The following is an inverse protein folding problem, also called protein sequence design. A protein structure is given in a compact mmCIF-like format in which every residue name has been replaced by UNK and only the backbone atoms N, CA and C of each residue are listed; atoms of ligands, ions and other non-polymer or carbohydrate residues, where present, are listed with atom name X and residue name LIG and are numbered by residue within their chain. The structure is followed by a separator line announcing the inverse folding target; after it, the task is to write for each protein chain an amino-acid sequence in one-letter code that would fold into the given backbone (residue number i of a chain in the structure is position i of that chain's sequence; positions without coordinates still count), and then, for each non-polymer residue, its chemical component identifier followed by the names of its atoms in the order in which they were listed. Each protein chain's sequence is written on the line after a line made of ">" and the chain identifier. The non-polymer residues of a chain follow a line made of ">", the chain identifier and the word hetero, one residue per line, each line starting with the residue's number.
data_IF_440836737188
#
_entry.id   IF_440836737188
#
_cell.length_a   1.000
_cell.length_b   1.000
_cell.length_c   1.000
_cell.angle_alpha   90.00
_cell.angle_beta   90.00
_cell.angle_gamma   90.00
#
_symmetry.space_group_name_H-M   'P 1'
#
loop_
_entity.id
_entity.type
_entity.pdbx_description
1 polymer ?
#
# COMPACT_ATOMS: atom_id res chain seq x y z
N UNK A 1 11.21 44.11 30.34
CA UNK A 1 11.27 43.03 30.71
C UNK A 1 11.07 42.63 28.69
N UNK A 2 12.68 41.91 28.23
CA UNK A 2 12.81 41.69 27.13
C UNK A 2 12.18 40.02 26.82
N UNK A 3 11.86 40.04 26.34
CA UNK A 3 11.81 38.14 26.36
C UNK A 3 12.36 38.01 24.12
N UNK A 4 13.27 37.87 24.75
CA UNK A 4 14.36 36.99 23.93
C UNK A 4 13.57 36.71 22.38
N UNK A 5 14.36 37.46 21.53
CA UNK A 5 14.16 37.16 20.14
C UNK A 5 14.67 35.50 19.75
N UNK A 6 15.45 35.07 20.18
CA UNK A 6 16.13 33.80 19.93
C UNK A 6 15.31 32.08 19.95
N UNK A 7 13.68 32.55 20.94
CA UNK A 7 12.79 31.28 20.66
C UNK A 7 12.48 31.17 19.61
N UNK A 8 11.52 32.62 19.00
CA UNK A 8 11.07 32.11 17.92
C UNK A 8 11.84 31.93 16.57
N UNK A 9 12.79 31.66 16.54
CA UNK A 9 14.01 31.80 15.22
C UNK A 9 14.01 30.01 15.53
N UNK A 10 13.85 29.10 16.63
CA UNK A 10 13.67 27.88 17.03
C UNK A 10 12.57 27.19 16.83
N UNK A 11 11.73 27.81 16.81
CA UNK A 11 10.25 26.99 16.42
C UNK A 11 10.33 27.06 15.08
N UNK A 12 10.91 27.95 14.17
CA UNK A 12 10.74 28.31 12.47
C UNK A 12 11.11 27.22 12.08
N UNK A 13 12.66 26.84 12.26
CA UNK A 13 13.77 25.89 12.18
C UNK A 13 12.98 24.64 12.33
N UNK A 14 12.08 24.34 13.59
CA UNK A 14 11.51 22.99 13.37
C UNK A 14 10.12 22.90 12.47
N UNK A 15 9.57 24.03 12.38
CA UNK A 15 8.43 23.68 11.40
C UNK A 15 8.82 23.54 9.95
N UNK A 16 10.03 24.14 9.68
CA UNK A 16 10.45 23.97 8.31
C UNK A 16 11.22 22.25 8.24
N UNK A 17 11.66 21.99 9.23
CA UNK A 17 12.56 20.81 9.36
C UNK A 17 11.15 19.69 9.03
N UNK A 18 10.11 19.35 10.04
CA UNK A 18 8.86 19.24 9.98
C UNK A 18 8.20 19.24 9.21
N UNK A 19 7.73 20.17 7.99
CA UNK A 19 7.13 20.47 6.99
C UNK A 19 7.89 19.44 6.05
N UNK A 20 9.29 19.61 5.51
CA UNK A 20 10.27 19.22 4.81
C UNK A 20 10.08 17.70 5.17
N UNK A 21 10.43 16.77 6.08
CA UNK A 21 9.66 16.13 6.74
C UNK A 21 8.54 15.29 6.14
N UNK A 22 7.51 16.14 6.39
CA UNK A 22 6.46 15.55 5.35
C UNK A 22 6.10 15.87 4.49
N UNK A 23 6.80 16.46 4.17
CA UNK A 23 6.66 16.82 2.02
C UNK A 23 7.66 15.31 1.89
N UNK A 24 8.80 15.26 1.81
CA UNK A 24 9.46 14.20 1.56
C UNK A 24 9.22 12.87 1.90
N UNK A 25 8.29 12.87 3.18
CA UNK A 25 7.50 11.31 3.73
C UNK A 25 6.25 11.17 2.30
N UNK A 26 5.43 11.98 1.83
CA UNK A 26 4.69 12.66 0.76
C UNK A 26 5.34 12.30 -0.15
N UNK A 27 6.38 12.53 -1.02
CA UNK A 27 7.20 11.94 -2.14
C UNK A 27 7.68 10.68 -2.34
N UNK A 28 8.11 10.26 -1.08
CA UNK A 28 8.54 9.03 -0.77
C UNK A 28 7.25 7.91 -0.85
N UNK A 29 5.88 8.27 -0.24
CA UNK A 29 5.00 7.57 -0.51
C UNK A 29 4.53 7.71 -1.90
N UNK A 30 4.72 8.67 -2.59
CA UNK A 30 4.42 8.58 -4.26
C UNK A 30 5.09 7.65 -5.04
N UNK A 31 6.13 7.35 -4.33
CA UNK A 31 7.24 6.80 -5.35
C UNK A 31 6.90 5.07 -6.08
N UNK A 32 6.93 5.08 -7.22
CA UNK A 32 6.41 3.67 -8.12
C UNK A 32 7.09 2.32 -7.24
N UNK A 33 8.09 2.80 -6.73
CA UNK A 33 8.46 1.77 -6.21
C UNK A 33 8.37 0.97 -4.92
N UNK A 34 7.90 2.01 -3.99
CA UNK A 34 7.40 1.54 -3.11
C UNK A 34 5.74 0.83 -3.37
N UNK A 35 4.97 0.72 -4.14
CA UNK A 35 3.78 0.17 -4.84
C UNK A 35 3.78 -0.93 -5.07
N UNK A 36 5.07 -1.29 -5.55
CA UNK A 36 5.73 -2.17 -6.14
C UNK A 36 6.14 -3.20 -5.18
N UNK A 37 6.89 -2.82 -4.36
CA UNK A 37 7.10 -3.77 -2.99
C UNK A 37 5.92 -3.50 -2.20
N UNK A 38 4.89 -2.85 -2.03
CA UNK A 38 3.75 -3.01 -1.39
C UNK A 38 3.14 -4.24 -1.93
N UNK A 39 3.30 -4.57 -3.06
CA UNK A 39 2.10 -5.56 -3.82
C UNK A 39 3.22 -6.64 -3.94
N UNK A 40 4.80 -6.91 -3.77
CA UNK A 40 5.45 -8.00 -3.93
C UNK A 40 4.84 -8.45 -2.14
N UNK A 41 5.04 -7.08 -1.30
CA UNK A 41 4.55 -8.01 0.35
C UNK A 41 3.02 -8.57 0.12
N UNK A 42 2.28 -7.82 -0.14
CA UNK A 42 1.04 -8.64 -0.33
C UNK A 42 0.84 -10.06 -0.83
N UNK A 43 1.32 -9.92 -2.53
CA UNK A 43 1.66 -11.21 -2.87
C UNK A 43 2.09 -12.36 -1.60
N UNK A 44 3.05 -11.87 -1.46
CA UNK A 44 3.84 -12.94 -0.44
C UNK A 44 2.57 -13.41 0.46
N UNK A 45 2.17 -12.60 1.10
CA UNK A 45 1.11 -12.63 1.97
C UNK A 45 0.08 -13.52 1.79
N UNK A 46 -0.65 -13.32 1.01
CA UNK A 46 -1.79 -14.00 0.08
C UNK A 46 -1.10 -15.49 -0.15
N UNK A 47 0.02 -15.91 -0.13
CA UNK A 47 0.96 -16.83 -0.78
C UNK A 47 1.19 -18.14 0.71
N UNK A 48 1.39 -17.35 1.66
CA UNK A 48 1.72 -17.57 3.07
C UNK A 48 0.39 -18.46 3.49
N UNK A 49 -0.36 -17.06 3.41
CA UNK A 49 -1.98 -17.16 3.98
C UNK A 49 -2.99 -18.83 2.91
N UNK A 50 -2.43 -18.57 1.80
CA UNK A 50 -3.20 -19.94 1.13
C UNK A 50 -2.74 -21.43 1.46
N UNK A 51 -1.03 -21.22 1.69
CA UNK A 51 -0.30 -22.23 2.19
C UNK A 51 -1.00 -22.89 3.29
N UNK A 52 -0.79 -21.64 4.47
CA UNK A 52 -1.64 -21.93 5.76
C UNK A 52 -3.20 -22.36 5.85
N UNK A 53 -3.71 -22.10 5.26
CA UNK A 53 -5.48 -22.46 4.84
C UNK A 53 -5.17 -24.34 4.34
N UNK A 54 -4.33 -24.47 3.56
CA UNK A 54 -3.93 -25.53 3.14
C UNK A 54 -3.56 -27.01 3.47
N UNK A 55 -2.49 -26.46 4.09
CA UNK A 55 -2.30 -27.45 5.43
C UNK A 55 -3.05 -27.25 6.68
N UNK A 56 -4.26 -26.21 7.26
CA UNK A 56 -4.43 -26.57 8.58
C UNK A 56 -6.03 -27.50 7.92
N UNK A 57 -6.50 -27.52 6.58
CA UNK A 57 -7.63 -28.39 5.68
C UNK A 57 -7.19 -29.94 5.89
N UNK A 58 -6.14 -30.08 5.23
CA UNK A 58 -5.30 -31.49 5.42
C UNK A 58 -5.14 -32.16 6.49
N UNK A 59 -5.05 -31.13 7.73
CA UNK A 59 -4.54 -31.73 9.18
C UNK A 59 -5.87 -32.05 9.49
N UNK A 60 -7.33 -31.24 9.31
CA UNK A 60 -8.44 -31.36 9.66
C UNK A 60 -9.27 -32.61 9.07
N UNK A 61 -8.44 -33.63 8.21
CA UNK A 61 -8.89 -34.88 7.58
C UNK A 61 -8.79 -35.86 8.60
N UNK A 62 -7.67 -35.49 9.17
CA UNK A 62 -6.85 -36.55 10.22
C UNK A 62 -7.48 -36.60 11.37
N UNK A 63 -7.84 -35.34 11.98
CA UNK A 63 -8.09 -34.58 13.17
C UNK A 63 -9.43 -33.68 13.29
N UNK A 64 -10.26 -34.06 13.71
CA UNK A 64 -11.65 -32.71 13.75
C UNK A 64 -11.41 -31.87 14.48
N UNK A 65 -11.72 -30.54 13.86
CA UNK A 65 -11.20 -29.42 14.20
C UNK A 65 -12.07 -28.96 15.35
N UNK A 66 -11.42 -28.04 16.38
CA UNK A 66 -12.13 -27.32 17.38
C UNK A 66 -13.18 -26.23 16.83
N UNK A 67 -14.12 -25.65 17.52
CA UNK A 67 -14.71 -24.44 16.67
C UNK A 67 -13.72 -23.39 16.79
N UNK A 68 -12.58 -23.27 17.76
CA UNK A 68 -11.88 -22.12 17.86
C UNK A 68 -10.78 -22.53 16.43
N UNK A 69 -10.68 -23.41 16.05
CA UNK A 69 -9.48 -23.64 14.77
C UNK A 69 -10.43 -23.35 13.78
N UNK A 70 -11.52 -23.24 13.74
CA UNK A 70 -12.46 -23.43 11.99
C UNK A 70 -13.18 -21.64 12.20
N UNK A 71 -13.17 -20.96 13.33
CA UNK A 71 -12.85 -19.61 13.88
C UNK A 71 -11.90 -18.86 13.46
N UNK A 72 -11.11 -19.26 13.52
CA UNK A 72 -9.24 -18.82 13.13
C UNK A 72 -9.54 -18.69 11.29
N UNK A 73 -9.47 -20.50 11.15
CA UNK A 73 -9.78 -20.34 9.61
C UNK A 73 -10.92 -19.23 8.64
N UNK A 74 -11.89 -19.62 9.50
CA UNK A 74 -12.42 -18.37 8.65
C UNK A 74 -11.69 -16.86 8.59
N UNK A 75 -11.35 -16.62 10.02
CA UNK A 75 -11.12 -14.99 9.73
C UNK A 75 -9.73 -14.86 8.61
N UNK A 76 -8.46 -16.26 8.44
CA UNK A 76 -7.42 -16.34 7.01
C UNK A 76 -8.20 -16.13 5.80
N UNK A 77 -9.16 -16.70 5.75
CA UNK A 77 -9.96 -16.82 4.68
C UNK A 77 -10.69 -15.30 4.30
N UNK A 78 -11.42 -14.64 5.61
CA UNK A 78 -11.86 -13.29 5.39
C UNK A 78 -10.72 -12.13 4.27
N UNK A 79 -9.56 -12.41 5.65
CA UNK A 79 -8.16 -11.53 5.49
C UNK A 79 -7.74 -12.06 3.89
N UNK A 80 -7.53 -12.87 3.23
CA UNK A 80 -7.22 -13.07 1.81
C UNK A 80 -8.19 -12.53 0.96
N UNK A 81 -9.46 -12.94 0.84
CA UNK A 81 -10.71 -12.27 0.18
C UNK A 81 -10.28 -10.85 0.07
N UNK A 82 -10.33 -10.19 1.30
CA UNK A 82 -9.80 -8.37 1.48
C UNK A 82 -8.68 -8.54 0.77
N UNK A 83 -7.63 -8.83 1.13
CA UNK A 83 -6.01 -8.43 0.66
C UNK A 83 -6.00 -8.60 -1.05
N UNK A 84 -6.66 -9.93 -1.68
CA UNK A 84 -7.13 -10.28 -3.00
C UNK A 84 -8.08 -8.88 -3.72
N UNK A 85 -9.14 -8.46 -3.12
CA UNK A 85 -9.60 -7.35 -3.73
C UNK A 85 -9.19 -6.37 -3.73
N UNK A 86 -8.06 -5.80 -2.33
CA UNK A 86 -7.22 -4.79 -2.29
C UNK A 86 -6.18 -4.68 -3.72
N UNK A 87 -5.25 -5.90 -3.98
CA UNK A 87 -4.59 -6.27 -5.40
C UNK A 87 -5.06 -5.83 -6.20
N UNK A 88 -6.47 -6.11 -6.42
CA UNK A 88 -7.08 -5.75 -7.57
C UNK A 88 -7.10 -4.57 -8.32
N UNK A 89 -7.86 -3.78 -6.91
CA UNK A 89 -7.86 -2.50 -6.86
C UNK A 89 -7.10 -1.78 -7.55
N UNK A 90 -5.75 -1.95 -6.45
CA UNK A 90 -4.29 -1.11 -6.94
C UNK A 90 -3.88 -1.90 -8.55
N UNK A 91 -3.88 -2.71 -9.17
CA UNK A 91 -3.84 -3.50 -10.34
C UNK A 91 -4.73 -2.41 -11.27
N UNK A 92 -5.77 -2.32 -11.49
CA UNK A 92 -7.39 -1.36 -11.77
C UNK A 92 -6.39 0.00 -11.80
N UNK A 93 -6.39 0.54 -10.44
CA UNK A 93 -5.80 2.17 -10.64
C UNK A 93 -4.44 1.90 -11.13
N UNK A 94 -3.70 1.44 -11.74
CA UNK A 94 -1.90 1.36 -11.94
C UNK A 94 -2.40 1.18 -13.76
N UNK A 95 -3.46 0.64 -14.07
CA UNK A 95 -3.81 0.38 -15.58
C UNK A 95 -4.48 2.05 -15.93
N UNK A 96 -5.31 2.44 -15.39
CA UNK A 96 -5.97 3.66 -15.16
C UNK A 96 -4.96 4.94 -15.39
N UNK A 97 -4.40 4.72 -14.62
CA UNK A 97 -2.97 5.63 -14.44
C UNK A 97 -2.21 5.64 -15.74
N UNK A 98 -1.66 4.40 -16.53
CA UNK A 98 -1.00 4.17 -17.58
C UNK A 98 -1.88 4.28 -18.55
N UNK A 99 -3.05 4.06 -18.51
CA UNK A 99 -3.77 4.61 -19.99
C UNK A 99 -3.98 6.41 -20.37
N UNK A 100 -4.30 6.93 -18.97
CA UNK A 100 -4.22 8.51 -19.16
C UNK A 100 -2.58 9.18 -19.13
N UNK A 101 -1.93 8.49 -19.08
CA UNK A 101 -0.56 9.11 -19.56
C UNK A 101 -0.24 8.93 -20.89
N UNK A 102 -0.79 7.67 -21.43
CA UNK A 102 -0.65 7.64 -23.07
C UNK A 102 -1.33 8.42 -23.78
N UNK A 103 -2.75 8.54 -23.38
CA UNK A 103 -3.31 9.52 -24.06
C UNK A 103 -2.83 11.13 -23.94
N UNK A 104 -2.78 11.40 -22.36
CA UNK A 104 -1.80 12.87 -22.41
C UNK A 104 -0.74 13.20 -23.49
N UNK A 105 -0.13 11.78 -23.98
CA UNK A 105 1.63 11.24 -24.68
C UNK A 105 0.53 12.01 -26.14
N UNK A 106 -0.12 11.72 -26.11
CA UNK A 106 -0.90 11.21 -27.71
C UNK A 106 -1.16 12.68 -28.24
N UNK A 107 -2.21 13.50 -27.26
CA UNK A 107 -2.33 14.39 -27.38
C UNK A 107 -1.32 15.82 -27.51
N UNK A 108 -0.60 15.69 -26.76
CA UNK A 108 0.96 16.46 -26.63
C UNK A 108 1.25 16.24 -27.79
N UNK A 109 1.80 15.36 -28.64
CA UNK A 109 2.33 14.85 -29.97
C UNK A 109 1.75 15.77 -31.48
N UNK A 110 0.24 15.33 -30.61
CA UNK A 110 -0.63 15.71 -32.22
C UNK A 110 -0.71 17.48 -31.78
N UNK A 111 -0.39 18.13 -30.79
CA UNK A 111 -0.17 19.72 -30.71
C UNK A 111 0.30 20.31 -30.89
N UNK A 112 1.98 19.32 -31.23
CA UNK A 112 3.15 19.73 -31.87
C UNK A 112 3.24 19.75 -33.71
N UNK A 113 2.10 19.24 -34.23
CA UNK A 113 2.39 18.91 -35.56
C UNK A 113 1.56 19.66 -36.27
N UNK A 114 0.88 20.92 -35.69
CA UNK A 114 0.01 22.05 -36.21
C UNK A 114 0.87 23.27 -36.39
#
# INVERSE_FOLDING_TARGET
>A
MSVSFGMLQQEACRAESVSYALYLHREELGRPQRSRRLMRVACTKLQLTNELIWRERRQWELEAPSYQQRSALNRERQYRDILTRNMQRQLEKQQQQRKHKLDTLADSCRATQR
#
